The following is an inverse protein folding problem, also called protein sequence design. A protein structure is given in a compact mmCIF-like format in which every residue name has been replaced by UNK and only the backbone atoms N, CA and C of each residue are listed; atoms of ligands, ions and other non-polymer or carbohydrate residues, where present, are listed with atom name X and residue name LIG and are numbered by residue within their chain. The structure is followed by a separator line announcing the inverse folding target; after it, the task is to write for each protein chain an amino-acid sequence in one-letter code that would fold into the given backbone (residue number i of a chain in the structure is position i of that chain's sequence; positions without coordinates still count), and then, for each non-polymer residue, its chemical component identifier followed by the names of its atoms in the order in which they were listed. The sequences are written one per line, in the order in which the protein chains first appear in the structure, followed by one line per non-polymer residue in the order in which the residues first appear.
data_IF_467889981290
#
_entry.id   IF_467889981290
#
_cell.length_a   1.000
_cell.length_b   1.000
_cell.length_c   1.000
_cell.angle_alpha   90.00
_cell.angle_beta   90.00
_cell.angle_gamma   90.00
#
_symmetry.space_group_name_H-M   'P 1'
#
loop_
_entity.id
_entity.type
_entity.pdbx_description
1 polymer ?
#
# COMPACT_ATOMS: atom_id res chain seq x y z
N UNK A 1 26.00 13.93 25.75
CA UNK A 1 24.83 13.57 25.35
C UNK A 1 23.93 13.48 24.06
N UNK A 2 24.81 13.83 22.91
CA UNK A 2 23.64 13.99 21.54
C UNK A 2 23.92 12.60 21.03
N UNK A 3 25.72 11.79 21.35
CA UNK A 3 25.55 10.50 21.34
C UNK A 3 24.91 9.24 21.98
N UNK A 4 24.17 9.56 22.94
CA UNK A 4 23.64 8.53 23.88
C UNK A 4 22.26 9.07 23.23
N UNK A 5 22.01 10.05 22.93
CA UNK A 5 20.49 9.90 21.86
C UNK A 5 20.44 9.50 20.76
N UNK A 6 21.62 9.39 19.90
CA UNK A 6 21.54 9.01 18.25
C UNK A 6 21.20 7.44 18.67
N UNK A 7 22.42 7.05 19.76
CA UNK A 7 22.14 5.50 20.01
C UNK A 7 20.87 4.89 20.66
N UNK A 8 20.27 5.36 21.35
CA UNK A 8 19.19 5.25 21.45
C UNK A 8 18.47 5.14 20.92
N UNK A 9 18.29 5.97 19.57
CA UNK A 9 17.11 6.24 18.65
C UNK A 9 17.78 4.92 17.80
N UNK A 10 18.49 4.99 17.28
CA UNK A 10 19.31 3.71 16.72
C UNK A 10 19.12 2.16 17.35
N UNK A 11 19.45 2.01 18.53
CA UNK A 11 18.41 0.92 19.30
C UNK A 11 17.00 0.87 19.16
N UNK A 12 16.31 1.71 19.89
CA UNK A 12 14.69 1.86 19.40
C UNK A 12 14.41 1.45 17.89
N UNK A 13 15.31 2.20 16.89
CA UNK A 13 15.33 1.68 15.36
C UNK A 13 15.10 0.30 15.53
N UNK A 14 16.16 -0.18 15.67
CA UNK A 14 16.83 -2.29 15.56
C UNK A 14 15.36 -2.78 15.82
N UNK A 15 15.09 -2.46 17.19
CA UNK A 15 13.70 -2.83 17.75
C UNK A 15 12.35 -2.89 17.07
N UNK A 16 12.30 -1.68 16.12
CA UNK A 16 10.91 -1.14 15.48
C UNK A 16 11.37 -2.15 14.42
N UNK A 17 12.44 -2.69 13.54
CA UNK A 17 13.20 -3.16 12.40
C UNK A 17 12.88 -4.93 13.43
N UNK A 18 12.54 -5.27 14.21
CA UNK A 18 12.47 -6.55 14.36
C UNK A 18 10.57 -7.10 14.54
N UNK A 19 10.07 -5.72 15.00
CA UNK A 19 8.21 -6.22 15.04
C UNK A 19 7.95 -5.88 13.20
N UNK A 20 7.42 -7.30 13.03
CA UNK A 20 6.76 -7.72 11.71
C UNK A 20 6.05 -6.60 11.16
N UNK A 21 5.09 -6.23 12.35
CA UNK A 21 3.95 -5.35 11.64
C UNK A 21 4.40 -3.79 11.77
N UNK A 22 5.90 -3.17 12.37
CA UNK A 22 6.34 -1.94 12.04
C UNK A 22 6.79 -2.06 10.70
N UNK A 23 7.75 -3.29 10.28
CA UNK A 23 8.41 -3.40 9.55
C UNK A 23 6.71 -3.18 8.12
N UNK A 24 5.83 -4.20 8.09
CA UNK A 24 4.94 -4.14 7.17
C UNK A 24 4.64 -2.64 6.90
N UNK A 25 4.25 -1.87 7.92
CA UNK A 25 3.58 -0.67 8.00
C UNK A 25 4.40 0.24 7.10
N UNK A 26 5.90 0.29 7.41
CA UNK A 26 6.85 1.28 7.22
C UNK A 26 7.62 0.66 5.23
N UNK A 27 7.01 -0.52 4.97
CA UNK A 27 7.48 -1.09 3.53
C UNK A 27 6.62 -0.77 2.98
N UNK A 28 5.19 -0.50 3.13
CA UNK A 28 3.87 -0.36 2.45
C UNK A 28 3.84 0.98 1.82
N UNK A 29 4.45 2.15 3.10
CA UNK A 29 4.30 3.95 2.97
C UNK A 29 5.49 4.10 2.29
N UNK A 30 6.50 2.77 2.40
CA UNK A 30 8.04 3.34 1.21
C UNK A 30 7.25 3.22 -0.46
N UNK A 31 6.76 1.79 -0.25
CA UNK A 31 6.19 1.75 -1.60
C UNK A 31 5.30 2.92 -2.26
N UNK A 32 4.46 3.07 -1.44
CA UNK A 32 3.37 3.93 -1.37
C UNK A 32 4.22 5.12 -2.13
N UNK A 33 5.11 6.05 -1.06
CA UNK A 33 5.83 7.33 -1.33
C UNK A 33 7.00 7.44 -2.40
N UNK A 34 7.35 6.09 -3.13
CA UNK A 34 8.14 6.18 -3.70
C UNK A 34 7.66 6.12 -5.04
N UNK A 35 6.64 6.01 -5.28
CA UNK A 35 5.50 6.01 -6.96
C UNK A 35 6.08 7.56 -7.50
N UNK A 36 5.64 8.66 -6.69
CA UNK A 36 5.81 10.42 -7.08
C UNK A 36 7.43 9.98 -8.02
N UNK A 37 8.53 9.82 -6.70
CA UNK A 37 9.62 10.00 -6.96
C UNK A 37 10.10 9.36 -8.13
N UNK A 38 9.26 7.68 -8.32
CA UNK A 38 9.58 7.34 -9.56
C UNK A 38 8.91 7.94 -10.64
N UNK A 39 8.23 8.78 -11.20
CA UNK A 39 7.73 9.36 -11.73
C UNK A 39 8.17 10.79 -12.41
N UNK A 40 8.76 10.82 -11.09
CA UNK A 40 9.80 12.32 -11.30
C UNK A 40 10.89 12.17 -12.32
N UNK A 41 11.84 10.40 -11.85
CA UNK A 41 12.35 10.11 -12.28
C UNK A 41 12.29 9.93 -13.83
N UNK A 42 11.27 9.24 -14.22
CA UNK A 42 10.68 9.27 -15.33
C UNK A 42 10.48 10.09 -16.37
N UNK A 43 10.05 11.37 -15.59
CA UNK A 43 10.04 12.88 -16.07
C UNK A 43 11.17 13.41 -16.74
N UNK A 44 12.00 13.45 -15.76
CA UNK A 44 13.16 14.00 -16.01
C UNK A 44 14.38 13.26 -17.28
N UNK A 45 13.95 11.63 -16.92
CA UNK A 45 14.48 11.15 -18.29
C UNK A 45 14.19 11.45 -19.66
N UNK A 46 12.72 11.64 -19.39
CA UNK A 46 12.11 11.90 -20.91
C UNK A 46 13.06 13.35 -21.15
N UNK A 47 12.73 14.41 -20.57
CA UNK A 47 13.22 15.59 -20.82
C UNK A 47 14.41 15.78 -21.25
N UNK A 48 15.38 14.64 -20.43
CA UNK A 48 16.36 14.54 -20.84
C UNK A 48 16.68 13.88 -22.32
N UNK A 49 16.19 13.62 -22.61
CA UNK A 49 16.04 12.84 -23.87
C UNK A 49 16.14 13.84 -25.27
N UNK A 50 14.75 14.50 -24.90
CA UNK A 50 14.34 15.61 -25.85
C UNK A 50 15.10 17.15 -25.63
N UNK A 51 15.67 17.23 -24.63
CA UNK A 51 16.45 18.04 -24.77
C UNK A 51 17.75 17.70 -25.29
N UNK A 52 18.60 16.46 -25.38
CA UNK A 52 19.30 15.92 -26.28
C UNK A 52 19.37 16.41 -27.91
N UNK A 53 18.18 15.47 -28.14
CA UNK A 53 17.49 16.02 -29.57
C UNK A 53 17.79 17.18 -29.63
N UNK A 54 17.13 18.33 -29.22
CA UNK A 54 16.89 19.73 -29.44
C UNK A 54 18.11 20.33 -29.19
N UNK A 55 19.07 20.35 -28.29
CA UNK A 55 20.61 20.34 -28.53
C UNK A 55 20.77 20.30 -30.05
N UNK A 56 21.07 18.62 -29.96
CA UNK A 56 21.48 18.20 -31.33
C UNK A 56 21.45 18.71 -33.00
N UNK A 57 20.25 19.13 -32.82
CA UNK A 57 18.94 19.78 -33.46
C UNK A 57 19.77 21.41 -33.60
N UNK A 58 19.75 22.06 -33.06
CA UNK A 58 20.45 23.47 -32.64
C UNK A 58 21.98 23.19 -33.37
N UNK A 59 22.85 22.90 -32.85
CA UNK A 59 23.89 22.05 -33.31
C UNK A 59 23.89 21.88 -34.56
N UNK A 60 23.20 21.59 -35.74
CA UNK A 60 23.56 21.39 -36.88
C UNK A 60 23.06 22.56 -37.65
N UNK A 61 22.46 23.51 -37.27
CA UNK A 61 22.23 25.17 -37.78
C UNK A 61 23.17 25.83 -37.49
N UNK A 62 23.87 26.04 -36.69
CA UNK A 62 24.76 26.59 -36.18
C UNK A 62 25.89 26.38 -36.15
N UNK A 63 27.28 26.70 -36.49
CA UNK A 63 28.42 26.47 -36.51
C UNK A 63 29.90 27.16 -35.46
N UNK A 64 29.05 27.58 -34.51
CA UNK A 64 30.37 28.42 -33.25
C UNK A 64 28.91 28.41 -32.16
N UNK A 65 28.96 28.05 -30.50
CA UNK A 65 28.61 28.11 -29.92
C UNK A 65 28.85 27.22 -28.91
N UNK A 66 28.58 25.66 -28.96
CA UNK A 66 28.59 23.91 -28.55
C UNK A 66 28.66 24.33 -27.04
N UNK A 67 29.67 24.96 -26.35
CA UNK A 67 30.20 24.89 -24.82
C UNK A 67 29.04 25.64 -24.08
N UNK A 68 28.64 26.50 -24.44
CA UNK A 68 28.02 27.88 -23.89
C UNK A 68 26.40 27.49 -23.92
N UNK A 69 25.79 26.49 -24.56
CA UNK A 69 24.33 26.18 -24.45
C UNK A 69 24.33 24.95 -23.70
N UNK A 70 25.38 24.10 -23.56
CA UNK A 70 25.49 22.95 -22.39
C UNK A 70 25.70 23.40 -21.25
N UNK A 71 26.03 24.79 -20.82
CA UNK A 71 26.63 25.24 -19.75
C UNK A 71 24.86 25.66 -19.14
N UNK A 72 24.69 26.64 -19.51
CA UNK A 72 23.84 27.55 -19.52
C UNK A 72 22.14 26.40 -19.37
N UNK A 73 22.44 25.42 -19.87
CA UNK A 73 21.20 24.21 -19.80
C UNK A 73 21.11 23.55 -18.56
N UNK A 74 22.18 23.18 -18.58
CA UNK A 74 22.60 22.36 -16.79
C UNK A 74 22.29 23.36 -16.16
N UNK A 75 22.80 24.63 -16.01
CA UNK A 75 22.48 25.70 -14.98
C UNK A 75 20.81 25.90 -14.70
N UNK A 76 20.02 26.00 -15.63
CA UNK A 76 18.52 26.15 -15.62
C UNK A 76 18.02 24.98 -14.87
N UNK A 77 18.53 23.64 -15.58
CA UNK A 77 17.92 22.43 -14.92
C UNK A 77 18.18 22.26 -13.70
N UNK A 78 19.52 22.34 -12.98
CA UNK A 78 19.87 22.56 -11.83
C UNK A 78 19.20 23.31 -10.92
N UNK A 79 18.73 24.27 -11.30
CA UNK A 79 18.19 25.39 -10.64
C UNK A 79 16.42 25.02 -10.88
N UNK A 80 16.15 24.21 -11.33
CA UNK A 80 14.51 24.05 -11.81
C UNK A 80 14.70 23.08 -10.67
N UNK A 81 15.31 22.16 -10.15
CA UNK A 81 15.20 20.91 -9.65
C UNK A 81 15.28 21.45 -8.23
N UNK A 82 16.80 21.88 -8.00
CA UNK A 82 16.96 22.64 -6.38
C UNK A 82 15.44 23.12 -5.96
N UNK A 83 14.49 23.98 -7.01
CA UNK A 83 13.13 24.78 -6.14
C UNK A 83 12.38 23.92 -5.90
N UNK A 84 12.35 22.20 -6.78
CA UNK A 84 11.36 21.52 -6.87
C UNK A 84 11.70 20.34 -5.49
N UNK A 85 12.68 20.25 -5.44
CA UNK A 85 13.11 19.66 -4.34
C UNK A 85 12.57 19.34 -2.63
N UNK A 86 11.78 20.45 -2.54
CA UNK A 86 11.93 20.64 -1.41
C UNK A 86 10.50 20.21 -1.24
N UNK A 87 9.13 19.93 -2.12
CA UNK A 87 8.17 20.06 -2.41
C UNK A 87 8.04 18.75 -2.27
N UNK A 88 8.93 17.72 -3.10
CA UNK A 88 9.04 16.22 -2.75
C UNK A 88 9.35 15.67 -1.54
N UNK A 89 10.23 16.31 -0.86
CA UNK A 89 10.80 15.94 0.12
C UNK A 89 9.63 15.88 0.87
N UNK A 90 8.70 17.42 1.10
CA UNK A 90 7.57 17.14 1.96
C UNK A 90 6.54 16.26 1.94
N UNK A 91 5.94 16.13 0.38
CA UNK A 91 4.98 15.45 -0.29
C UNK A 91 5.66 13.86 0.36
N UNK A 92 7.07 13.04 -0.04
CA UNK A 92 7.07 11.58 0.20
C UNK A 92 7.02 11.43 1.94
N UNK A 93 7.16 12.62 3.02
CA UNK A 93 6.88 12.22 4.12
C UNK A 93 5.40 12.14 4.50
N UNK A 94 4.47 13.04 3.50
CA UNK A 94 3.18 12.82 3.94
C UNK A 94 2.68 11.48 3.03
N UNK A 95 2.81 11.00 2.46
CA UNK A 95 2.68 9.91 1.97
C UNK A 95 2.81 8.50 1.94
N UNK A 96 4.59 8.91 2.67
CA UNK A 96 4.65 7.57 3.78
C UNK A 96 4.34 7.71 4.80
N UNK A 97 3.60 8.80 5.93
CA UNK A 97 2.60 8.15 6.71
C UNK A 97 1.28 8.20 6.63
N UNK A 98 0.50 8.46 4.98
CA UNK A 98 -0.46 8.11 4.79
C UNK A 98 -0.59 6.39 4.34
N UNK A 99 0.80 6.35 3.81
CA UNK A 99 0.84 4.51 3.43
C UNK A 99 1.28 3.53 4.62
N UNK A 100 1.53 4.28 5.51
CA UNK A 100 2.00 3.61 6.89
C UNK A 100 0.35 3.60 7.20
N UNK A 101 -0.84 4.67 7.49
CA UNK A 101 -2.20 4.26 8.00
C UNK A 101 -3.10 3.55 7.23
N UNK A 102 -2.82 2.82 5.72
CA UNK A 102 -3.22 2.54 4.80
C UNK A 102 -3.11 1.22 5.27
N UNK A 103 -1.42 0.44 5.22
CA UNK A 103 -1.05 -0.85 6.37
C UNK A 103 -1.90 -0.67 7.73
N UNK A 104 -2.24 0.34 8.15
CA UNK A 104 -2.49 -0.28 9.78
C UNK A 104 -4.43 -0.30 9.37
N UNK A 105 -5.17 -0.06 8.57
CA UNK A 105 -5.95 -0.43 8.15
C UNK A 105 -6.11 -2.25 7.51
N UNK A 106 -5.52 -2.53 6.94
CA UNK A 106 -4.84 -3.77 6.57
C UNK A 106 -5.01 -4.34 7.59
N UNK A 107 -3.94 -4.46 8.20
CA UNK A 107 -3.74 -5.04 9.52
C UNK A 107 -5.23 -5.47 10.53
N UNK A 108 -5.83 -3.85 10.72
CA UNK A 108 -7.26 -3.62 11.58
C UNK A 108 -7.90 -5.33 12.25
N UNK A 109 -8.50 -5.85 11.14
CA UNK A 109 -9.48 -6.88 10.93
C UNK A 109 -8.71 -8.14 11.63
N UNK A 110 -7.78 -8.63 11.29
CA UNK A 110 -6.72 -9.86 11.99
C UNK A 110 -6.55 -9.38 13.53
N UNK A 111 -6.27 -8.20 13.58
CA UNK A 111 -5.93 -7.86 15.38
C UNK A 111 -7.09 -7.64 15.94
N UNK A 112 -8.26 -7.35 15.30
CA UNK A 112 -9.74 -7.39 16.42
C UNK A 112 -9.44 -8.78 16.34
N UNK A 113 -9.85 -9.92 15.45
CA UNK A 113 -10.06 -11.19 15.78
C UNK A 113 -8.87 -11.79 16.58
N UNK A 114 -7.23 -11.86 16.65
CA UNK A 114 -6.37 -12.41 17.39
C UNK A 114 -6.28 -11.77 18.87
N UNK A 115 -6.84 -10.48 19.24
CA UNK A 115 -6.91 -10.30 20.20
C UNK A 115 -8.15 -10.62 21.14
N UNK A 116 -8.78 -10.54 20.39
CA UNK A 116 -10.16 -11.14 21.08
C UNK A 116 -9.96 -12.89 21.22
N UNK A 117 -9.50 -13.79 20.26
CA UNK A 117 -9.04 -14.85 20.66
C UNK A 117 -8.17 -15.26 22.22
N UNK A 118 -6.90 -13.86 21.96
CA UNK A 118 -6.24 -14.25 22.66
C UNK A 118 -6.19 -13.72 24.53
N UNK A 119 -7.87 -12.88 24.38
CA UNK A 119 -8.40 -12.53 25.63
C UNK A 119 -9.06 -13.94 26.54
N UNK A 120 -10.14 -14.41 25.52
CA UNK A 120 -10.62 -15.62 25.83
C UNK A 120 -10.30 -16.74 26.15
N UNK A 121 -9.02 -16.65 25.40
CA UNK A 121 -7.89 -17.97 26.14
C UNK A 121 -7.77 -17.76 27.35
N UNK A 122 -7.29 -16.00 27.97
CA UNK A 122 -7.09 -15.58 29.13
C UNK A 122 -8.33 -15.96 30.39
N UNK A 123 -9.14 -16.53 30.13
CA UNK A 123 -10.69 -16.68 30.69
C UNK A 123 -10.76 -15.53 30.49
N UNK A 124 -11.18 -14.44 30.12
CA UNK A 124 -11.26 -12.84 30.21
C UNK A 124 -12.60 -12.66 29.67
N UNK A 125 -14.18 -12.57 30.43
CA UNK A 125 -15.70 -12.41 29.88
C UNK A 125 -15.84 -11.08 28.79
N UNK A 126 -15.36 -11.51 27.28
CA UNK A 126 -15.09 -10.22 26.39
C UNK A 126 -15.94 -10.61 25.62
N UNK A 127 -17.03 -9.41 24.83
CA UNK A 127 -17.88 -9.65 23.98
C UNK A 127 -16.94 -9.19 22.82
N UNK A 128 -17.39 -9.63 21.55
CA UNK A 128 -16.98 -9.57 20.03
C UNK A 128 -17.74 -8.65 19.28
N UNK A 129 -16.98 -7.26 19.06
CA UNK A 129 -17.50 -6.59 18.06
C UNK A 129 -16.91 -5.85 16.94
N UNK A 130 -16.87 -6.53 16.07
CA UNK A 130 -16.59 -6.37 14.84
C UNK A 130 -16.77 -5.01 14.14
N UNK A 131 -16.15 -4.05 14.84
CA UNK A 131 -16.41 -2.41 15.01
C UNK A 131 -16.23 -1.92 13.44
N UNK A 132 -17.69 -1.07 12.84
CA UNK A 132 -18.61 -1.27 11.97
C UNK A 132 -17.58 -0.16 10.68
N UNK A 133 -16.62 0.39 10.70
CA UNK A 133 -15.73 1.25 10.12
C UNK A 133 -14.87 0.33 9.34
N UNK A 134 -14.75 0.19 8.19
CA UNK A 134 -14.02 -0.20 7.48
C UNK A 134 -13.43 -1.92 6.86
N UNK A 135 -14.64 -2.80 7.11
CA UNK A 135 -14.41 -3.84 7.44
C UNK A 135 -14.74 -4.82 6.01
N UNK A 136 -14.03 -5.71 5.84
CA UNK A 136 -13.69 -7.12 5.24
C UNK A 136 -15.04 -7.62 5.57
N UNK A 137 -16.12 -7.36 4.69
CA UNK A 137 -17.45 -7.89 5.24
C UNK A 137 -18.57 -9.05 5.44
N UNK A 138 -17.21 -10.33 4.55
CA UNK A 138 -17.19 -11.43 4.68
C UNK A 138 -16.62 -11.83 5.87
N UNK A 139 -15.11 -11.80 5.95
CA UNK A 139 -14.63 -11.98 7.58
C UNK A 139 -15.19 -11.60 8.50
N UNK A 140 -15.39 -10.17 8.71
CA UNK A 140 -16.15 -9.42 9.94
C UNK A 140 -17.58 -10.25 10.56
N UNK A 141 -18.83 -10.40 9.50
CA UNK A 141 -19.79 -11.60 9.63
C UNK A 141 -19.46 -12.81 9.90
N UNK A 142 -18.42 -13.42 9.49
CA UNK A 142 -18.50 -14.41 9.38
C UNK A 142 -17.99 -14.83 10.77
N UNK A 143 -17.01 -13.98 11.35
CA UNK A 143 -16.04 -13.88 12.66
C UNK A 143 -17.18 -14.03 14.02
N UNK A 144 -18.22 -13.30 13.13
CA UNK A 144 -19.25 -12.57 14.44
C UNK A 144 -19.92 -13.93 14.82
N UNK A 145 -20.41 -14.45 13.44
CA UNK A 145 -21.53 -15.79 13.53
C UNK A 145 -20.72 -16.65 14.43
N UNK A 146 -19.26 -16.69 13.81
CA UNK A 146 -18.69 -18.11 14.57
C UNK A 146 -18.48 -17.76 15.66
N UNK A 147 -17.91 -16.74 16.08
CA UNK A 147 -17.77 -16.92 17.64
C UNK A 147 -18.85 -16.85 18.58
N UNK A 148 -20.12 -15.66 18.39
CA UNK A 148 -21.17 -16.58 18.64
C UNK A 148 -22.09 -18.03 18.73
N UNK A 149 -21.59 -18.73 17.97
CA UNK A 149 -21.85 -19.82 17.41
C UNK A 149 -20.97 -21.04 18.82
N UNK A 150 -19.85 -20.99 18.73
CA UNK A 150 -19.18 -21.60 19.67
C UNK A 150 -19.14 -20.78 20.83
N UNK A 151 -19.80 -19.67 21.42
CA UNK A 151 -20.11 -19.04 22.60
C UNK A 151 -21.41 -20.27 23.19
N UNK A 152 -22.44 -20.29 22.09
CA UNK A 152 -23.40 -20.96 22.84
C UNK A 152 -23.39 -22.64 22.98
N UNK A 153 -22.58 -23.02 21.90
CA UNK A 153 -22.02 -24.71 21.96
C UNK A 153 -21.29 -24.62 23.73
N UNK A 154 -20.44 -23.80 23.95
CA UNK A 154 -19.80 -23.99 25.46
C UNK A 154 -20.85 -23.62 26.45
N UNK A 155 -21.85 -22.47 26.61
CA UNK A 155 -23.06 -22.91 27.10
C UNK A 155 -23.64 -24.01 27.35
N UNK A 156 -24.17 -24.26 26.10
CA UNK A 156 -24.88 -26.12 26.15
C UNK A 156 -23.93 -27.21 26.70
N UNK A 157 -22.28 -27.05 26.49
CA UNK A 157 -21.46 -27.78 27.21
C UNK A 157 -21.08 -29.07 25.87
N UNK A 158 -22.20 -28.85 24.73
CA UNK A 158 -21.67 -29.53 23.37
C UNK A 158 -20.96 -28.90 22.46
N UNK A 159 -20.02 -29.34 21.64
CA UNK A 159 -19.39 -28.38 20.66
C UNK A 159 -19.69 -29.53 19.41
N UNK A 160 -20.63 -29.57 19.23
CA UNK A 160 -20.78 -30.47 17.81
C UNK A 160 -20.66 -29.51 16.45
N UNK A 161 -20.78 -30.81 15.63
CA UNK A 161 -20.96 -30.06 13.88
C UNK A 161 -22.01 -29.14 13.57
N UNK A 162 -21.73 -28.12 13.14
CA UNK A 162 -23.04 -27.10 12.87
C UNK A 162 -22.68 -26.73 11.28
N UNK A 163 -24.08 -26.46 10.65
CA UNK A 163 -24.56 -26.44 9.35
C UNK A 163 -23.84 -25.33 9.53
N UNK A 164 -23.18 -24.59 8.30
CA UNK A 164 -22.65 -23.43 7.78
C UNK A 164 -23.46 -22.96 6.80
N UNK A 165 -24.10 -21.74 7.20
CA UNK A 165 -24.78 -20.60 6.23
C UNK A 165 -24.77 -20.61 5.03
N UNK A 166 -25.76 -20.96 4.24
CA UNK A 166 -26.09 -21.24 2.75
C UNK A 166 -25.24 -20.71 2.07
N UNK A 167 -24.86 -18.91 2.62
CA UNK A 167 -24.48 -17.91 1.92
C UNK A 167 -22.67 -17.89 1.77
N UNK A 168 -22.25 -19.02 3.00
CA UNK A 168 -20.57 -18.95 3.34
C UNK A 168 -20.40 -20.33 2.55
N UNK A 169 -21.60 -21.28 2.03
CA UNK A 169 -20.85 -22.71 1.88
C UNK A 169 -19.54 -22.56 0.30
N UNK A 170 -20.69 -21.59 -0.78
CA UNK A 170 -19.97 -21.83 -2.14
C UNK A 170 -18.83 -20.42 -1.84
N UNK A 171 -18.27 -20.18 -0.97
CA UNK A 171 -16.83 -19.62 -0.90
C UNK A 171 -15.71 -20.30 -0.65
N UNK A 172 -14.93 -20.81 -2.22
CA UNK A 172 -14.07 -21.63 -2.22
C UNK A 172 -12.46 -20.75 -2.00
N UNK A 173 -12.74 -19.59 -2.52
CA UNK A 173 -11.55 -18.95 -2.95
C UNK A 173 -11.72 -17.60 -2.21
N UNK A 174 -10.51 -16.06 -2.13
CA UNK A 174 -11.07 -14.99 -2.06
C UNK A 174 -12.00 -14.30 -2.16
N UNK A 175 -12.73 -13.63 -1.68
CA UNK A 175 -13.89 -12.91 -2.49
C UNK A 175 -13.38 -11.05 -2.44
N UNK A 176 -14.13 -10.68 -3.67
CA UNK A 176 -13.53 -9.74 -3.84
C UNK A 176 -14.16 -8.39 -3.02
N UNK A 177 -13.98 -7.97 -2.06
CA UNK A 177 -14.11 -7.61 -1.07
C UNK A 177 -14.63 -5.42 -1.68
N UNK A 178 -15.67 -5.33 -2.34
CA UNK A 178 -15.70 -4.27 -3.06
C UNK A 178 -15.63 -3.15 -2.31
N UNK A 179 -16.27 -3.17 -1.03
CA UNK A 179 -16.31 -1.51 -0.15
C UNK A 179 -15.39 -1.59 0.23
N UNK A 180 -13.83 -2.40 1.05
CA UNK A 180 -12.85 -2.48 1.19
C UNK A 180 -11.84 -1.69 -0.08
N UNK A 181 -12.06 -2.39 -0.89
CA UNK A 181 -11.60 -1.56 -2.16
C UNK A 181 -11.79 -0.30 -2.91
N UNK A 182 -12.88 -0.63 -2.77
CA UNK A 182 -13.48 1.36 -3.23
C UNK A 182 -13.11 2.23 -2.18
N UNK A 183 -13.10 1.72 -0.99
CA UNK A 183 -12.17 3.21 0.05
C UNK A 183 -10.79 3.00 0.12
N UNK A 184 -10.24 2.07 0.37
CA UNK A 184 -8.95 1.92 -0.39
C UNK A 184 -8.28 2.55 -1.51
N UNK A 185 -9.20 2.59 -2.64
CA UNK A 185 -8.72 2.99 -3.61
C UNK A 185 -9.10 4.78 -4.22
N UNK A 186 -10.19 4.80 -2.95
CA UNK A 186 -10.37 6.84 -3.47
C UNK A 186 -9.52 6.88 -2.58
N UNK A 187 -8.91 7.02 -1.21
CA UNK A 187 -7.61 7.91 -1.19
C UNK A 187 -6.34 7.55 -1.63
N UNK A 188 -6.22 6.29 -1.88
CA UNK A 188 -5.19 6.39 -3.61
C UNK A 188 -5.61 6.93 -4.71
N UNK A 189 -6.27 7.23 -5.27
CA UNK A 189 -6.98 7.94 -6.17
C UNK A 189 -6.93 9.30 -5.72
N UNK A 190 -6.86 10.17 -4.74
CA UNK A 190 -6.60 11.08 -4.65
C UNK A 190 -5.09 11.32 -4.25
N UNK A 191 -4.43 10.48 -3.84
CA UNK A 191 -2.83 10.85 -3.57
C UNK A 191 -2.37 10.82 -5.27
N UNK A 192 -2.72 10.21 -6.22
CA UNK A 192 -2.42 9.81 -7.54
C UNK A 192 -2.45 11.29 -7.96
N UNK A 193 -4.21 11.91 -7.92
CA UNK A 193 -4.13 12.91 -8.31
C UNK A 193 -2.95 14.51 -7.49
N UNK A 194 -3.25 14.08 -6.68
CA UNK A 194 -2.13 15.57 -5.88
C UNK A 194 -0.85 15.21 -6.16
N UNK A 195 -0.43 13.93 -6.75
CA UNK A 195 1.02 13.35 -7.23
C UNK A 195 1.10 13.56 -8.42
N UNK A 196 0.27 13.81 -9.56
CA UNK A 196 0.10 13.91 -10.75
C UNK A 196 0.22 15.89 -10.94
N UNK A 197 -0.27 16.06 -10.44
CA UNK A 197 -0.88 18.02 -10.29
C UNK A 197 1.16 18.03 -10.04
N UNK A 198 1.46 17.74 -8.81
CA UNK A 198 3.25 18.08 -8.08
C UNK A 198 4.08 17.64 -9.46
N UNK A 199 3.82 16.39 -10.04
CA UNK A 199 4.94 16.17 -11.60
C UNK A 199 4.56 16.72 -12.83
N UNK A 200 3.34 17.52 -12.89
CA UNK A 200 3.41 17.86 -14.03
C UNK A 200 4.04 19.16 -13.72
N UNK A 201 3.61 20.12 -12.59
CA UNK A 201 4.32 21.38 -11.90
C UNK A 201 5.69 21.03 -12.02
N UNK A 202 6.40 20.30 -11.61
CA UNK A 202 7.83 19.84 -11.93
C UNK A 202 8.52 19.70 -13.05
N UNK A 203 7.31 19.09 -14.44
CA UNK A 203 7.61 19.17 -15.44
C UNK A 203 7.51 20.11 -16.20
N UNK A 204 6.88 21.18 -16.03
CA UNK A 204 6.83 22.50 -16.68
C UNK A 204 7.67 23.10 -16.16
N UNK A 205 8.38 23.30 -15.31
CA UNK A 205 9.43 24.24 -14.51
C UNK A 205 10.70 23.41 -15.32
N UNK A 206 10.98 22.58 -15.09
CA UNK A 206 12.08 22.04 -15.98
C UNK A 206 12.15 22.17 -17.72
N UNK A 207 10.61 22.26 -18.21
CA UNK A 207 10.66 22.56 -19.61
C UNK A 207 10.74 23.75 -19.85
N UNK A 208 10.13 24.76 -18.83
CA UNK A 208 10.45 26.71 -18.78
C UNK A 208 11.70 26.67 -19.34
N UNK A 209 12.62 26.16 -18.36
CA UNK A 209 14.10 26.23 -18.23
C UNK A 209 14.71 26.03 -19.96
N UNK A 210 14.17 24.56 -20.29
CA UNK A 210 14.93 24.76 -21.81
C UNK A 210 14.12 25.45 -22.86
N UNK A 211 12.89 26.34 -22.82
CA UNK A 211 12.54 27.21 -23.77
C UNK A 211 13.24 28.44 -23.57
N UNK A 212 13.52 29.08 -22.27
CA UNK A 212 14.64 30.53 -21.85
C UNK A 212 15.29 30.22 -22.46
N UNK A 213 16.58 29.15 -22.62
CA UNK A 213 17.75 28.88 -23.22
C UNK A 213 17.46 28.68 -24.73
N UNK A 214 16.32 28.48 -25.51
CA UNK A 214 15.56 28.34 -26.97
C UNK A 214 15.93 29.51 -27.20
N UNK A 215 14.72 30.36 -26.44
CA UNK A 215 14.82 31.47 -26.55
C UNK A 215 16.14 33.13 -26.95
N UNK A 216 16.88 32.61 -26.10
CA UNK A 216 17.95 33.03 -25.80
C UNK A 216 19.37 33.08 -27.26
N UNK A 217 18.89 32.21 -27.66
CA UNK A 217 19.84 31.93 -28.71
C UNK A 217 19.58 31.87 -30.18
N UNK A 218 17.72 31.80 -30.31
CA UNK A 218 17.41 31.85 -31.88
C UNK A 218 17.37 33.31 -31.87
N UNK A 219 17.89 33.43 -32.96
CA UNK A 219 17.82 35.11 -33.45
C UNK A 219 16.73 35.59 -34.71
N UNK A 220 16.40 34.50 -34.92
CA UNK A 220 15.01 34.65 -36.15
C UNK A 220 13.85 34.38 -35.72
N UNK A 221 12.86 35.49 -35.26
CA UNK A 221 11.43 35.37 -34.76
C UNK A 221 10.37 34.52 -35.63
N UNK A 222 10.73 34.05 -37.09
CA UNK A 222 9.95 32.68 -37.30
C UNK A 222 10.06 31.82 -37.35
N UNK A 223 11.16 30.98 -37.51
CA UNK A 223 11.95 29.95 -37.30
C UNK A 223 11.64 29.67 -35.54
N UNK A 224 11.78 30.62 -34.97
CA UNK A 224 12.10 30.05 -33.26
C UNK A 224 10.59 29.76 -32.97
N UNK A 225 9.54 30.93 -33.29
CA UNK A 225 7.98 30.23 -33.12
C UNK A 225 7.21 29.21 -34.14
N UNK A 226 8.13 28.56 -34.82
CA UNK A 226 7.65 27.03 -35.14
C UNK A 226 8.41 26.37 -34.37
N UNK A 227 9.30 26.19 -33.92
CA UNK A 227 10.20 25.18 -33.07
C UNK A 227 9.37 25.67 -31.97
N UNK A 228 9.05 26.41 -31.16
CA UNK A 228 8.65 26.59 -29.87
C UNK A 228 7.67 25.48 -29.56
N UNK A 229 6.28 25.89 -31.16
CA UNK A 229 5.22 25.28 -31.22
C UNK A 229 5.04 23.79 -31.20
N UNK A 230 6.52 23.24 -31.68
CA UNK A 230 6.68 21.99 -31.95
C UNK A 230 7.06 21.25 -30.58
N UNK A 231 8.27 22.24 -29.69
CA UNK A 231 9.01 22.00 -28.77
C UNK A 231 7.68 21.75 -27.71
N UNK A 232 6.58 22.74 -27.80
CA UNK A 232 5.37 22.15 -26.69
C UNK A 232 4.41 21.03 -27.02
N UNK A 233 3.92 21.01 -27.77
CA UNK A 233 3.61 19.80 -28.88
C UNK A 233 4.17 18.48 -28.35
N UNK A 234 5.51 18.37 -28.02
CA UNK A 234 6.61 17.82 -27.92
C UNK A 234 6.15 17.65 -25.89
N UNK A 235 6.58 18.18 -25.48
CA UNK A 235 6.12 18.52 -24.15
C UNK A 235 4.73 17.97 -23.75
N UNK A 236 3.89 18.35 -24.28
CA UNK A 236 2.12 17.93 -24.03
C UNK A 236 2.56 16.43 -23.69
N UNK A 237 3.37 15.57 -25.02
CA UNK A 237 2.82 14.24 -24.93
C UNK A 237 3.74 13.74 -23.49
N UNK A 238 4.61 14.16 -23.29
CA UNK A 238 6.09 13.55 -22.00
C UNK A 238 4.92 13.82 -20.88
N UNK A 239 4.07 14.55 -20.64
CA UNK A 239 3.31 15.48 -19.76
C UNK A 239 2.17 14.04 -19.81
N UNK A 240 1.49 13.63 -20.58
CA UNK A 240 0.92 12.92 -20.78
C UNK A 240 1.12 11.21 -20.43
N UNK A 241 2.57 10.88 -20.78
CA UNK A 241 3.25 9.75 -20.40
C UNK A 241 3.79 9.72 -19.16
N UNK A 242 3.74 10.78 -18.14
CA UNK A 242 4.49 10.72 -17.14
C UNK A 242 3.03 10.64 -16.37
N UNK A 243 1.86 11.22 -16.43
CA UNK A 243 0.25 10.86 -15.72
C UNK A 243 0.10 9.62 -16.00
N UNK A 244 0.23 9.21 -17.02
CA UNK A 244 -0.47 8.07 -17.70
C UNK A 244 0.75 6.72 -16.52
N UNK A 245 1.85 7.14 -16.71
CA UNK A 245 2.81 6.19 -16.11
C UNK A 245 2.53 6.43 -14.18
N UNK A 246 1.85 7.46 -14.06
CA UNK A 246 1.61 7.71 -12.47
C UNK A 246 0.39 6.80 -11.78
N UNK A 247 -0.67 6.79 -13.15
CA UNK A 247 -1.69 6.28 -12.62
C UNK A 247 -1.48 4.72 -12.30
N UNK A 248 -1.10 4.55 -13.65
CA UNK A 248 -0.74 2.83 -14.09
C UNK A 248 -0.07 2.51 -12.75
N UNK A 249 1.31 3.09 -11.94
CA UNK A 249 2.01 3.05 -10.67
C UNK A 249 1.09 2.72 -10.13
N UNK A 250 0.15 3.31 -9.09
CA UNK A 250 -0.50 3.14 -8.03
C UNK A 250 -1.94 2.56 -8.53
N UNK A 251 -1.85 2.41 -9.69
CA UNK A 251 -3.32 1.18 -9.83
C UNK A 251 -2.70 -0.15 -9.42
N UNK A 252 -1.39 -0.27 -9.57
CA UNK A 252 -0.63 -1.60 -9.46
C UNK A 252 -0.68 -1.43 -7.26
N UNK A 253 -0.58 -0.63 -7.29
CA UNK A 253 0.32 -0.62 -6.07
C UNK A 253 -1.48 -0.58 -5.39
N UNK A 254 -2.57 -0.65 -5.66
CA UNK A 254 -4.15 -0.45 -4.97
C UNK A 254 -4.57 -2.19 -5.48
N UNK A 255 -3.74 -3.00 -6.62
CA UNK A 255 -4.19 -4.44 -6.68
C UNK A 255 -2.98 -5.44 -5.35
N UNK A 256 -1.57 -4.94 -5.55
CA UNK A 256 -1.04 -5.00 -4.75
C UNK A 256 -1.49 -4.87 -3.21
N UNK A 257 -2.16 -3.74 -2.64
CA UNK A 257 -2.31 -3.62 -1.03
C UNK A 257 -3.81 -4.42 -1.13
N UNK A 258 -4.27 -4.68 -1.97
CA UNK A 258 -5.61 -5.23 -1.98
C UNK A 258 -5.17 -7.22 -1.53
N UNK A 259 -4.41 -7.40 -2.84
CA UNK A 259 -3.64 -8.88 -2.52
C UNK A 259 -3.34 -9.00 -1.03
N UNK A 260 -2.62 -7.91 -0.79
CA UNK A 260 -2.10 -8.05 0.92
C UNK A 260 -3.51 -8.48 2.25
N UNK A 261 -4.29 -8.41 1.86
CA UNK A 261 -5.55 -8.61 2.44
C UNK A 261 -6.47 -9.80 2.50
N UNK A 262 -6.34 -10.16 1.38
CA UNK A 262 -7.93 -11.03 0.72
C UNK A 262 -7.11 -12.37 0.66
N UNK A 263 -5.96 -12.53 0.48
CA UNK A 263 -5.45 -13.68 0.88
C UNK A 263 -5.44 -14.33 2.56
N UNK A 264 -4.96 -13.04 3.40
CA UNK A 264 -5.35 -13.89 4.29
C UNK A 264 -6.17 -13.87 5.39
N UNK A 265 -7.48 -12.89 4.52
CA UNK A 265 -8.31 -12.67 5.26
C UNK A 265 -9.76 -14.53 4.71
N UNK A 266 -8.81 -14.76 3.57
CA UNK A 266 -9.49 -15.76 2.92
C UNK A 266 -9.28 -16.94 3.90
N UNK A 267 -7.91 -17.44 4.76
CA UNK A 267 -7.22 -17.91 4.87
C UNK A 267 -8.02 -18.41 6.52
N UNK A 268 -8.06 -17.29 7.45
CA UNK A 268 -8.91 -16.86 8.70
C UNK A 268 -10.29 -17.74 8.50
N UNK A 269 -11.17 -16.97 7.61
CA UNK A 269 -12.55 -17.55 7.17
C UNK A 269 -12.75 -19.25 7.03
N UNK A 270 -11.98 -19.23 5.75
CA UNK A 270 -11.86 -20.80 5.42
C UNK A 270 -11.12 -22.33 6.73
N UNK A 271 -10.71 -21.21 7.75
CA UNK A 271 -10.18 -22.27 8.86
C UNK A 271 -11.91 -22.42 9.77
N UNK A 272 -12.01 -21.32 10.22
CA UNK A 272 -12.82 -21.22 11.21
C UNK A 272 -13.92 -21.75 10.16
N UNK A 273 -14.62 -21.83 9.46
CA UNK A 273 -15.42 -22.88 8.27
C UNK A 273 -15.11 -23.82 8.53
N UNK A 274 -14.47 -24.01 8.91
CA UNK A 274 -13.81 -26.21 8.58
C UNK A 274 -13.49 -26.25 9.64
N UNK A 275 -13.37 -25.83 11.08
CA UNK A 275 -13.65 -25.84 12.43
C UNK A 275 -14.88 -26.21 12.65
N UNK A 276 -15.68 -25.02 12.30
CA UNK A 276 -17.69 -25.48 12.91
C UNK A 276 -17.83 -26.38 11.55
N UNK A 277 -17.20 -26.80 10.96
CA UNK A 277 -17.91 -28.15 10.06
C UNK A 277 -16.98 -29.64 10.79
N UNK A 278 -16.88 -29.44 11.94
CA UNK A 278 -16.52 -30.78 12.49
C UNK A 278 -14.76 -31.02 12.26
N UNK A 279 -13.89 -30.47 11.25
CA UNK A 279 -12.97 -30.83 11.17
C UNK A 279 -11.72 -30.07 12.05
N UNK A 280 -12.07 -30.00 13.37
CA UNK A 280 -11.19 -29.43 14.42
C UNK A 280 -9.80 -29.67 14.59
N UNK A 281 -9.07 -30.14 13.52
CA UNK A 281 -7.51 -30.39 13.72
C UNK A 281 -7.32 -29.28 12.87
N UNK A 282 -7.86 -28.35 11.87
CA UNK A 282 -7.39 -27.24 11.21
C UNK A 282 -7.22 -26.36 11.97
N UNK A 283 -6.00 -25.63 11.29
CA UNK A 283 -5.04 -24.60 11.46
C UNK A 283 -5.33 -23.72 10.17
N UNK A 284 -4.90 -22.45 10.73
CA UNK A 284 -4.45 -20.96 9.89
C UNK A 284 -3.08 -21.48 9.83
N UNK A 285 -2.71 -21.17 8.22
CA UNK A 285 -1.10 -21.30 7.90
C UNK A 285 -0.83 -20.69 6.76
N UNK A 286 -0.31 -19.30 6.86
CA UNK A 286 -0.33 -18.53 6.07
C UNK A 286 1.52 -18.60 5.62
N UNK A 287 1.77 -19.09 4.25
CA UNK A 287 3.02 -18.43 3.82
C UNK A 287 3.47 -17.28 3.41
N UNK A 288 4.05 -16.66 3.58
CA UNK A 288 4.50 -14.94 3.07
C UNK A 288 3.85 -13.73 3.56
N UNK A 289 2.80 -14.32 4.90
CA UNK A 289 1.96 -13.14 5.61
C UNK A 289 2.72 -12.71 7.15
N UNK A 290 3.98 -12.31 7.33
CA UNK A 290 4.33 -12.41 8.64
C UNK A 290 3.95 -11.47 9.47
N UNK A 291 3.39 -10.48 8.63
CA UNK A 291 2.78 -9.39 9.59
C UNK A 291 1.08 -9.83 10.12
N UNK A 292 0.57 -10.85 9.85
CA UNK A 292 -0.49 -11.32 10.51
C UNK A 292 -0.08 -12.90 11.46
N UNK A 293 1.27 -13.12 11.23
CA UNK A 293 1.62 -14.73 12.00
C UNK A 293 0.90 -14.16 13.52
N UNK A 294 1.39 -13.41 14.30
CA UNK A 294 1.42 -13.40 15.47
C UNK A 294 -0.54 -13.42 15.42
N UNK A 295 -1.36 -12.84 15.18
CA UNK A 295 -2.67 -13.29 14.73
C UNK A 295 -3.57 -14.04 14.53
N UNK A 296 -3.00 -14.74 14.05
CA UNK A 296 -3.02 -16.13 13.30
C UNK A 296 -2.98 -17.19 14.17
N UNK A 297 -1.37 -16.64 14.78
CA UNK A 297 -0.85 -17.63 16.32
C UNK A 297 -2.02 -18.07 17.60
N UNK A 298 -2.49 -16.51 17.57
CA UNK A 298 -3.97 -16.29 18.35
C UNK A 298 -5.10 -16.96 18.02
N UNK A 299 -5.00 -16.77 16.99
CA UNK A 299 -6.70 -17.82 16.50
C UNK A 299 -6.54 -19.40 16.55
N UNK A 300 -4.95 -19.71 15.89
CA UNK A 300 -4.61 -21.25 16.63
C UNK A 300 -4.86 -21.43 17.87
N UNK A 301 -4.27 -20.82 18.93
CA UNK A 301 -4.25 -21.24 19.88
C UNK A 301 -6.07 -21.45 20.71
N UNK A 302 -6.47 -20.13 20.57
CA UNK A 302 -7.94 -20.51 20.42
C UNK A 302 -8.66 -21.83 20.40
N UNK A 303 -8.34 -22.38 19.28
CA UNK A 303 -8.97 -23.06 18.50
C UNK A 303 -8.39 -24.74 19.19
N UNK A 304 -7.30 -24.49 19.46
CA UNK A 304 -6.66 -25.69 20.42
C UNK A 304 -7.47 -25.74 21.38
N UNK A 305 -7.17 -24.60 22.63
CA UNK A 305 -8.48 -25.16 23.95
C UNK A 305 -9.37 -25.50 23.41
N UNK A 306 -10.41 -24.80 22.12
CA UNK A 306 -12.05 -25.67 21.85
C UNK A 306 -11.75 -27.01 21.51
N UNK A 307 -10.78 -27.22 20.92
CA UNK A 307 -10.75 -28.94 20.31
C UNK A 307 -10.47 -29.64 21.65
N UNK A 308 -9.62 -28.99 22.77
CA UNK A 308 -9.37 -30.08 24.11
C UNK A 308 -10.88 -30.26 24.79
N UNK A 309 -11.53 -29.00 24.86
CA UNK A 309 -12.71 -28.86 25.42
C UNK A 309 -14.13 -29.96 25.12
N UNK A 310 -13.81 -29.81 24.06
CA UNK A 310 -14.34 -30.84 23.09
C UNK A 310 -14.10 -32.09 23.23
N UNK A 311 -13.23 -32.68 22.93
CA UNK A 311 -12.57 -33.79 23.28
C UNK A 311 -12.52 -34.39 24.82
N UNK A 312 -12.80 -33.82 25.73
CA UNK A 312 -13.07 -33.57 27.13
C UNK A 312 -14.84 -33.92 27.25
N UNK A 313 -15.63 -33.45 26.69
CA UNK A 313 -16.53 -33.50 26.82
C UNK A 313 -17.09 -35.01 26.33
N UNK A 314 -16.71 -35.38 25.18
CA UNK A 314 -17.10 -35.96 24.59
C UNK A 314 -16.52 -37.67 25.04
N UNK A 315 -15.88 -37.51 26.28
CA UNK A 315 -15.22 -38.48 26.82
C UNK A 315 -16.35 -38.75 28.14
N UNK A 316 -16.48 -37.78 28.39
CA UNK A 316 -17.60 -37.51 29.71
C UNK A 316 -19.14 -38.07 29.46
N UNK A 317 -19.12 -37.62 28.34
CA UNK A 317 -20.55 -38.79 27.28
C UNK A 317 -20.77 -39.91 27.04
N UNK A 318 -19.39 -40.30 27.23
CA UNK A 318 -19.22 -42.13 26.76
C UNK A 318 -19.35 -42.90 27.92
N UNK A 319 -18.74 -42.42 29.14
CA UNK A 319 -18.29 -43.17 30.37
C UNK A 319 -19.58 -42.84 31.44
N UNK A 320 -20.91 -42.31 30.76
CA UNK A 320 -22.16 -42.08 31.82
C UNK A 320 -23.08 -43.27 30.68
#
# INVERSE_FOLDING_TARGET
MIINKIKNIVDNLKVMFRDEHALFRVSMGLKFALIPTLSLMFAILLNYIILRVTISTLMSFENVRDFVIVDILYLFIEKSVVDIIPWFILLFWILLILGMFLANVVIRPFKIIGDYCEQKVKGQTVSYDPEFVTNLKLLSSFSEWFFSTIDVMKEVGDIREVKIPEKYKRIHQPVFETSFFLYTSLVVTIATALTAILTLYANYEVFNGVVEVVREFFVNKAELKTFLVKLNEVYSLISIFIVAFNIIAYLFFCIYLYSKISTPAFGFFATMRSFISGRHSNRVHLIGYPFVRKYTRSLNKYLDELERSALESNKNAKDN
#
